data_IF_650509438527
#
_entry.id   IF_650509438527
#
_cell.length_a   1.000
_cell.length_b   1.000
_cell.length_c   1.000
_cell.angle_alpha   90.00
_cell.angle_beta   90.00
_cell.angle_gamma   90.00
#
_symmetry.space_group_name_H-M   'P 1'
#
loop_
_entity.id
_entity.type
_entity.pdbx_description
1 polymer ?
#
# COMPACT_ATOMS: atom_id res chain seq x y z
N UNK A 1 -17.20 -7.85 -24.82
CA UNK A 1 -17.17 -7.27 -23.44
C UNK A 1 -17.40 -5.97 -23.00
N UNK A 2 -18.24 -5.46 -22.69
CA UNK A 2 -18.40 -4.37 -21.51
C UNK A 2 -16.93 -4.23 -20.97
N UNK A 3 -16.13 -3.51 -20.86
CA UNK A 3 -14.90 -3.04 -19.93
C UNK A 3 -15.50 -2.87 -18.63
N UNK A 4 -15.78 -3.79 -17.74
CA UNK A 4 -16.19 -3.45 -16.36
C UNK A 4 -14.80 -2.52 -15.97
N UNK A 5 -15.28 -1.33 -14.84
CA UNK A 5 -14.54 -0.43 -15.03
C UNK A 5 -13.75 -1.04 -13.51
N UNK A 6 -12.63 -0.40 -13.29
CA UNK A 6 -11.50 -0.51 -12.15
C UNK A 6 -12.29 -0.91 -10.99
N UNK A 7 -13.49 0.05 -10.65
CA UNK A 7 -14.16 0.30 -9.13
C UNK A 7 -15.01 -0.86 -9.07
N UNK A 8 -15.17 -1.20 -10.45
CA UNK A 8 -16.65 -2.76 -10.43
C UNK A 8 -15.85 -4.09 -10.32
N UNK A 9 -14.43 -3.77 -11.16
CA UNK A 9 -13.83 -5.19 -10.72
C UNK A 9 -13.94 -5.61 -8.83
N UNK A 10 -13.44 -4.16 -8.45
CA UNK A 10 -13.38 -4.23 -6.83
C UNK A 10 -14.09 -4.87 -5.95
N UNK A 11 -15.94 -3.83 -6.32
CA UNK A 11 -16.96 -4.42 -5.76
C UNK A 11 -17.42 -6.13 -5.92
N UNK A 12 -16.99 -5.94 -7.10
CA UNK A 12 -17.43 -8.06 -8.26
C UNK A 12 -16.39 -8.92 -6.80
N UNK A 13 -15.09 -8.41 -6.70
CA UNK A 13 -14.35 -9.03 -5.83
C UNK A 13 -14.54 -9.12 -4.46
N UNK A 14 -15.46 -7.54 -3.62
CA UNK A 14 -15.88 -7.19 -2.62
C UNK A 14 -14.11 -6.75 -1.75
N UNK A 15 -13.28 -6.41 -2.89
CA UNK A 15 -12.35 -5.40 -2.55
C UNK A 15 -12.31 -4.34 -2.19
N UNK A 16 -13.17 -3.51 -2.12
CA UNK A 16 -13.46 -1.93 -2.13
C UNK A 16 -14.15 -1.95 -0.40
N UNK A 17 -13.18 -1.15 0.19
CA UNK A 17 -14.24 -0.60 1.24
C UNK A 17 -14.14 0.52 1.60
N UNK A 18 -13.36 1.37 1.51
CA UNK A 18 -13.50 2.98 1.68
C UNK A 18 -12.66 3.80 0.36
N UNK A 19 -13.56 4.67 -0.11
CA UNK A 19 -13.03 5.99 -1.40
C UNK A 19 -13.19 6.92 -0.84
N UNK A 20 -12.58 8.44 -1.49
CA UNK A 20 -13.20 9.47 -1.56
C UNK A 20 -14.42 9.88 -2.38
N UNK A 21 -15.42 10.85 -2.32
CA UNK A 21 -16.04 11.18 -3.17
C UNK A 21 -15.46 11.62 -4.56
N UNK A 22 -16.40 11.48 -5.89
CA UNK A 22 -15.20 11.65 -6.81
C UNK A 22 -14.61 10.91 -8.00
N UNK A 23 -14.16 10.05 -6.85
CA UNK A 23 -13.13 9.13 -7.35
C UNK A 23 -13.83 8.00 -8.59
N UNK A 24 -14.99 7.96 -8.58
CA UNK A 24 -15.47 7.15 -10.05
C UNK A 24 -15.22 7.84 -11.53
N UNK A 25 -15.72 9.35 -10.84
CA UNK A 25 -15.61 10.48 -12.20
C UNK A 25 -14.44 10.71 -12.71
N UNK A 26 -13.41 10.42 -12.04
CA UNK A 26 -12.09 10.95 -12.06
C UNK A 26 -11.76 9.75 -12.75
N UNK A 27 -12.00 8.51 -12.53
CA UNK A 27 -11.38 7.51 -13.34
C UNK A 27 -12.20 6.77 -14.59
N UNK A 28 -13.23 7.50 -15.09
CA UNK A 28 -13.78 7.66 -16.32
C UNK A 28 -12.79 8.31 -17.18
N UNK A 29 -12.06 9.77 -16.87
CA UNK A 29 -11.44 10.77 -17.76
C UNK A 29 -10.18 9.91 -18.64
N UNK A 30 -10.08 8.78 -18.95
CA UNK A 30 -8.92 8.43 -19.19
C UNK A 30 -7.47 7.35 -18.48
N UNK A 31 -6.25 7.57 -18.59
CA UNK A 31 -5.45 7.15 -18.18
C UNK A 31 -5.30 7.77 -17.02
N UNK A 32 -5.04 6.75 -15.88
CA UNK A 32 -5.03 7.34 -14.10
C UNK A 32 -3.80 7.18 -14.05
N UNK A 33 -3.39 7.64 -12.72
CA UNK A 33 -2.29 7.59 -12.22
C UNK A 33 -2.71 7.12 -11.07
N UNK A 34 -1.93 5.95 -9.96
CA UNK A 34 -2.15 5.77 -8.59
C UNK A 34 -1.27 5.00 -8.39
N UNK A 35 -0.51 5.29 -6.40
CA UNK A 35 0.35 4.40 -5.80
C UNK A 35 -0.36 3.66 -4.61
N UNK A 36 0.84 2.47 -4.70
CA UNK A 36 0.77 2.06 -3.34
C UNK A 36 2.58 1.81 -2.76
N UNK A 37 2.40 1.88 -1.39
CA UNK A 37 4.04 1.88 -1.23
C UNK A 37 4.19 0.49 -0.31
N UNK A 38 5.45 0.42 -0.34
CA UNK A 38 5.69 -0.95 0.42
C UNK A 38 6.98 -1.35 1.02
N UNK A 39 6.88 -0.60 2.66
CA UNK A 39 8.52 -0.79 3.09
C UNK A 39 9.21 -2.16 3.25
N UNK A 40 10.21 -1.95 2.96
CA UNK A 40 11.43 -2.87 2.76
C UNK A 40 11.35 -3.90 4.15
N UNK A 41 10.49 -4.34 4.70
CA UNK A 41 10.98 -4.64 6.06
C UNK A 41 11.26 -6.20 6.22
N UNK A 42 11.08 -6.69 4.87
CA UNK A 42 12.06 -8.18 4.75
C UNK A 42 12.55 -8.46 3.12
N UNK A 43 13.09 -9.14 2.79
CA UNK A 43 13.65 -9.80 1.94
C UNK A 43 13.04 -9.92 0.96
N UNK A 44 11.71 -10.93 1.71
CA UNK A 44 10.14 -10.74 0.59
C UNK A 44 9.13 -10.38 0.67
N UNK A 45 7.74 -10.09 -0.26
CA UNK A 45 6.76 -10.06 0.31
C UNK A 45 6.18 -10.68 0.74
N UNK A 46 4.94 -10.44 1.41
CA UNK A 46 4.23 -11.56 1.96
C UNK A 46 2.97 -11.30 1.38
N UNK A 47 1.87 -12.74 2.22
CA UNK A 47 0.40 -12.40 1.18
C UNK A 47 -0.19 -11.38 1.27
N UNK A 48 0.10 -10.65 2.59
CA UNK A 48 -0.96 -8.71 2.79
C UNK A 48 -0.45 -8.47 2.21
N UNK A 49 1.14 -8.16 1.18
CA UNK A 49 1.52 -7.39 0.27
C UNK A 49 0.72 -7.83 -0.92
N UNK A 50 0.76 -9.08 -1.19
CA UNK A 50 0.03 -9.66 -2.86
C UNK A 50 -0.88 -9.36 -2.86
N UNK A 51 -2.17 -9.38 -2.33
CA UNK A 51 -3.04 -8.07 -2.71
C UNK A 51 -3.46 -7.01 -2.69
N UNK A 52 -1.93 -6.52 -2.00
CA UNK A 52 -2.11 -4.94 -2.28
C UNK A 52 -1.28 -4.61 -3.98
N UNK A 53 -0.67 -5.89 -4.31
CA UNK A 53 0.27 -5.71 -5.75
C UNK A 53 -1.08 -6.42 -7.00
N UNK A 54 -2.20 -6.92 -6.18
CA UNK A 54 -3.14 -7.65 -7.05
C UNK A 54 -4.08 -6.09 -7.25
N UNK A 55 -4.42 -5.26 -6.51
CA UNK A 55 -4.78 -4.21 -6.60
C UNK A 55 -4.11 -3.27 -7.62
N UNK A 56 -2.83 -3.31 -7.61
CA UNK A 56 -2.39 -2.07 -8.60
C UNK A 56 -2.21 -3.09 -10.02
N UNK A 57 -2.25 -4.56 -10.04
CA UNK A 57 -2.69 -5.20 -11.20
C UNK A 57 -3.99 -5.01 -12.09
N UNK A 58 -4.71 -5.31 -11.03
CA UNK A 58 -6.14 -4.85 -11.46
C UNK A 58 -6.03 -3.33 -11.70
N UNK A 59 -5.57 -2.28 -10.94
CA UNK A 59 -5.80 -1.24 -11.76
C UNK A 59 -5.33 -0.72 -13.32
N UNK A 60 -3.72 -1.68 -13.38
CA UNK A 60 -2.93 -1.87 -14.35
C UNK A 60 -3.41 -2.34 -15.71
N UNK A 61 -4.91 -3.55 -15.65
CA UNK A 61 -5.52 -4.48 -16.36
C UNK A 61 -6.60 -3.53 -17.03
N UNK A 62 -7.30 -2.61 -16.33
CA UNK A 62 -8.18 -1.47 -16.06
C UNK A 62 -7.52 -0.53 -17.40
N UNK A 63 -6.54 -0.58 -18.03
CA UNK A 63 -5.72 0.76 -18.23
C UNK A 63 -4.83 1.59 -17.77
N UNK A 64 -4.98 1.72 -16.22
CA UNK A 64 -4.33 2.95 -15.48
C UNK A 64 -2.86 2.51 -15.41
N UNK A 65 -2.36 3.59 -14.84
CA UNK A 65 -1.28 3.54 -14.35
C UNK A 65 -0.58 3.00 -13.27
N UNK A 66 -0.33 2.40 -12.37
CA UNK A 66 0.29 1.67 -11.33
C UNK A 66 1.85 2.71 -10.80
N UNK A 67 1.94 3.05 -9.74
CA UNK A 67 3.41 3.42 -9.36
C UNK A 67 3.31 2.72 -7.77
N UNK A 68 4.66 2.23 -7.91
CA UNK A 68 5.18 0.92 -7.03
C UNK A 68 5.84 1.87 -6.39
N UNK A 69 5.58 2.16 -4.91
CA UNK A 69 6.52 3.07 -4.07
C UNK A 69 7.85 2.30 -3.28
N UNK A 70 8.78 2.05 -3.11
CA UNK A 70 9.50 0.94 -2.57
C UNK A 70 10.44 2.39 -1.08
N UNK A 71 9.66 1.73 0.06
CA UNK A 71 10.00 2.69 1.48
C UNK A 71 11.35 2.93 2.02
N UNK A 72 12.39 3.42 0.79
CA UNK A 72 13.78 4.11 1.23
C UNK A 72 13.70 5.09 2.07
N UNK A 73 12.77 5.22 2.47
CA UNK A 73 12.86 6.79 3.16
C UNK A 73 12.11 6.29 4.69
N UNK A 74 11.04 5.90 4.42
CA UNK A 74 9.46 5.04 5.46
C UNK A 74 10.13 4.01 6.27
N UNK A 75 10.70 3.26 5.27
CA UNK A 75 11.41 2.26 5.94
C UNK A 75 12.67 2.48 7.06
N UNK A 76 13.00 3.21 6.93
CA UNK A 76 14.14 3.54 7.95
C UNK A 76 13.12 4.07 9.65
N UNK A 77 11.79 4.64 9.17
CA UNK A 77 11.25 5.13 10.49
C UNK A 77 10.43 4.36 10.70
N UNK A 78 9.52 3.44 10.19
CA UNK A 78 8.78 2.38 10.83
C UNK A 78 7.32 3.04 10.83
N UNK A 79 6.05 2.77 9.96
CA UNK A 79 4.37 2.69 9.84
C UNK A 79 4.48 2.34 11.32
N UNK A 80 3.77 2.91 12.13
CA UNK A 80 3.10 2.34 13.48
C UNK A 80 1.65 2.01 12.53
N UNK A 81 0.89 2.15 11.60
CA UNK A 81 -0.43 1.41 11.62
C UNK A 81 -0.79 0.04 11.49
N UNK A 82 -1.86 -0.40 12.60
CA UNK A 82 -1.79 -1.70 12.77
C UNK A 82 -0.91 -2.74 13.66
N UNK A 83 -0.14 -1.44 14.59
CA UNK A 83 0.94 -2.23 15.49
C UNK A 83 0.73 -1.89 16.87
N UNK A 84 1.07 -2.63 18.28
CA UNK A 84 1.06 -2.54 19.16
C UNK A 84 2.23 -1.81 19.97
N UNK A 85 3.32 -2.42 18.61
CA UNK A 85 5.06 -1.80 19.90
C UNK A 85 5.42 -1.16 18.04
N UNK A 86 6.56 -0.17 18.38
CA UNK A 86 7.46 0.33 17.50
C UNK A 86 8.09 -0.74 16.79
N UNK A 87 8.81 -0.31 15.79
CA UNK A 87 9.66 -1.45 15.25
C UNK A 87 10.61 -1.33 15.19
N UNK A 88 11.14 -2.71 15.02
CA UNK A 88 12.96 -2.66 15.60
C UNK A 88 13.46 -1.81 13.83
N UNK A 89 14.54 -0.97 14.21
CA UNK A 89 15.20 -0.33 13.08
C UNK A 89 16.33 -1.05 12.93
N UNK A 90 16.29 -1.12 11.37
CA UNK A 90 17.15 -2.40 10.43
C UNK A 90 18.24 -1.08 9.98
N UNK A 91 19.91 -1.91 9.74
CA UNK A 91 20.32 -1.23 9.09
C UNK A 91 19.60 -0.62 7.74
N UNK A 92 20.77 0.56 6.97
CA UNK A 92 20.49 0.83 5.82
C UNK A 92 21.01 -0.10 4.94
N UNK A 93 21.66 -0.53 4.67
CA UNK A 93 22.17 -1.88 4.28
C UNK A 93 21.40 -2.74 3.85
N UNK A 94 20.71 -3.47 5.18
CA UNK A 94 19.60 -4.36 4.95
C UNK A 94 18.50 -4.07 4.45
N UNK A 95 18.21 -3.05 4.44
CA UNK A 95 16.91 -2.23 3.69
C UNK A 95 17.05 -1.94 2.00
N UNK A 96 17.99 -1.45 2.07
CA UNK A 96 18.50 -1.49 0.53
C UNK A 96 18.72 -2.91 -0.11
N UNK A 97 19.55 -4.05 0.38
CA UNK A 97 19.28 -5.09 -0.28
C UNK A 97 17.85 -5.63 -0.16
N UNK A 98 16.79 -5.51 0.69
CA UNK A 98 15.44 -5.79 1.05
C UNK A 98 14.56 -5.16 -0.45
N UNK A 99 14.60 -4.04 -0.43
CA UNK A 99 14.32 -2.88 -1.60
C UNK A 99 14.58 -3.81 -3.09
N UNK A 100 15.90 -4.53 -3.35
CA UNK A 100 16.39 -5.27 -3.93
C UNK A 100 15.88 -6.33 -4.86
N UNK A 101 15.03 -6.79 -3.52
CA UNK A 101 14.70 -8.08 -3.65
C UNK A 101 13.13 -7.99 -3.76
N UNK A 102 12.72 -7.02 -3.10
CA UNK A 102 11.27 -7.25 -3.15
C UNK A 102 11.06 -6.19 -4.66
N UNK A 103 11.61 -5.58 -5.37
CA UNK A 103 11.57 -5.06 -6.53
C UNK A 103 11.19 -5.98 -7.74
N UNK A 104 12.37 -7.21 -7.80
CA UNK A 104 12.44 -8.24 -8.56
C UNK A 104 11.11 -9.22 -8.40
N UNK A 105 10.33 -9.24 -7.32
CA UNK A 105 8.94 -9.86 -7.17
C UNK A 105 8.04 -9.22 -8.32
N UNK A 106 8.22 -8.01 -7.81
CA UNK A 106 6.89 -6.54 -8.11
C UNK A 106 7.00 -6.25 -9.80
N UNK A 107 8.61 -7.02 -10.36
CA UNK A 107 8.85 -6.97 -12.07
C UNK A 107 7.86 -8.26 -12.27
N UNK A 108 7.45 -9.05 -11.89
CA UNK A 108 6.79 -10.48 -11.99
C UNK A 108 6.10 -10.39 -12.30
N UNK A 109 5.36 -9.42 -11.51
CA UNK A 109 3.47 -9.25 -11.21
C UNK A 109 2.84 -7.86 -11.90
N UNK A 110 4.29 -7.25 -12.65
CA UNK A 110 3.53 -5.55 -12.92
C UNK A 110 4.20 -5.34 -14.07
N UNK A 111 3.71 -4.59 -15.24
CA UNK A 111 4.22 -4.95 -16.19
C UNK A 111 5.57 -2.85 -16.60
N UNK A 112 6.22 -3.44 -15.98
CA UNK A 112 7.09 -1.67 -15.90
C UNK A 112 7.80 -1.81 -17.29
N UNK A 113 7.47 -2.25 -18.26
CA UNK A 113 8.43 -2.44 -19.83
C UNK A 113 7.44 -1.70 -21.17
N UNK A 114 6.48 -1.62 -21.57
CA UNK A 114 5.94 -1.44 -22.40
C UNK A 114 4.14 -0.90 -22.19
N UNK A 115 3.85 0.16 -23.10
CA UNK A 115 2.80 0.45 -23.07
C UNK A 115 2.23 1.81 -22.59
N UNK A 116 0.96 2.47 -22.75
CA UNK A 116 1.51 3.55 -21.98
C UNK A 116 0.69 3.58 -20.64
N UNK A 117 0.53 2.44 -19.72
CA UNK A 117 0.03 2.45 -18.56
C UNK A 117 1.17 1.61 -18.20
N UNK A 118 1.93 1.25 -18.36
CA UNK A 118 3.44 0.94 -17.78
C UNK A 118 3.64 1.44 -16.36
N UNK A 119 3.79 0.52 -15.40
CA UNK A 119 4.10 0.52 -14.35
C UNK A 119 5.50 1.97 -14.18
N UNK A 120 4.89 2.39 -12.72
CA UNK A 120 6.59 3.26 -12.27
C UNK A 120 7.46 2.55 -11.40
N UNK A 121 8.43 2.57 -11.00
CA UNK A 121 9.18 1.85 -10.10
C UNK A 121 9.81 3.29 -9.01
N UNK A 122 9.55 3.95 -7.70
CA UNK A 122 10.02 5.11 -7.71
C UNK A 122 10.37 4.53 -6.22
N UNK A 123 11.74 5.14 -5.48
CA UNK A 123 11.75 5.03 -4.22
C UNK A 123 11.83 5.93 -3.18
N UNK A 124 11.00 6.25 -2.33
CA UNK A 124 10.47 7.96 -1.77
C UNK A 124 11.76 8.27 -1.08
N UNK A 125 13.21 7.22 -0.94
CA UNK A 125 14.61 8.37 -0.65
C UNK A 125 14.99 9.32 -1.51
N UNK A 126 14.50 9.30 -2.81
CA UNK A 126 15.25 10.38 -3.36
C UNK A 126 14.53 11.47 -3.09
N UNK A 127 13.21 11.68 -2.93
CA UNK A 127 12.25 13.28 -2.06
C UNK A 127 12.87 13.38 -1.14
N UNK A 128 14.13 12.69 -0.30
CA UNK A 128 14.57 13.24 0.67
C UNK A 128 16.36 13.72 -0.29
N UNK A 129 16.57 13.07 -0.90
CA UNK A 129 18.03 13.65 -1.17
C UNK A 129 18.00 15.05 -1.29
N UNK A 130 19.18 15.22 0.06
CA UNK A 130 19.91 16.72 -0.12
C UNK A 130 18.63 17.70 0.67
N UNK A 131 17.73 17.61 1.10
CA UNK A 131 16.61 18.26 1.87
C UNK A 131 17.16 18.32 3.48
N UNK A 132 17.66 19.15 4.30
CA UNK A 132 18.18 18.54 5.39
C UNK A 132 16.87 19.30 6.33
N UNK A 133 17.12 18.45 7.97
CA UNK A 133 16.02 18.44 9.07
C UNK A 133 15.45 19.48 9.13
N UNK A 134 15.73 20.86 8.87
CA UNK A 134 15.31 22.47 8.87
C UNK A 134 14.12 22.63 7.23
N UNK A 135 14.89 22.25 6.71
CA UNK A 135 13.86 22.60 5.61
C UNK A 135 12.93 21.72 5.56
N UNK A 136 12.89 20.21 5.79
CA UNK A 136 11.65 19.21 6.16
C UNK A 136 10.80 19.63 7.04
N UNK A 137 11.25 20.54 8.33
CA UNK A 137 10.36 20.79 9.59
C UNK A 137 9.96 21.81 8.87
N UNK A 138 10.44 23.16 8.15
CA UNK A 138 9.60 24.26 7.61
C UNK A 138 8.58 23.91 6.10
N UNK A 139 8.82 23.32 5.47
CA UNK A 139 8.55 23.24 4.42
C UNK A 139 7.59 21.93 4.31
N UNK A 140 7.91 21.53 4.95
CA UNK A 140 6.61 19.90 5.42
C UNK A 140 6.29 19.80 6.26
N UNK A 141 6.60 20.00 7.51
CA UNK A 141 5.85 20.06 9.39
C UNK A 141 4.79 21.28 9.35
N UNK A 142 5.43 22.21 8.45
CA UNK A 142 4.07 23.16 8.78
C UNK A 142 2.80 23.03 7.87
N UNK A 143 2.96 22.48 7.44
CA UNK A 143 1.40 21.69 6.74
C UNK A 143 0.50 20.72 7.16
N UNK A 144 0.97 20.34 8.33
CA UNK A 144 0.19 19.25 8.91
C UNK A 144 -0.10 19.57 10.67
N UNK A 145 -1.10 19.93 11.32
CA UNK A 145 -1.24 20.05 12.27
C UNK A 145 -1.03 19.22 13.35
N UNK A 146 -0.21 19.47 14.75
CA UNK A 146 -0.02 18.03 15.79
C UNK A 146 -1.89 17.35 15.68
N UNK A 147 -2.61 18.65 16.11
CA UNK A 147 -4.18 18.33 16.68
C UNK A 147 -4.46 17.24 15.68
N UNK A 148 -4.32 17.09 14.43
CA UNK A 148 -4.91 16.02 13.13
C UNK A 148 -4.11 15.24 13.13
N UNK A 149 -2.63 15.20 13.67
CA UNK A 149 -2.32 13.57 13.47
C UNK A 149 -2.87 13.14 15.00
N UNK A 150 -2.69 13.61 15.44
CA UNK A 150 -3.02 12.99 17.25
C UNK A 150 -4.71 12.29 16.67
N UNK A 151 -5.61 12.76 16.19
CA UNK A 151 -6.92 12.37 15.99
C UNK A 151 -6.75 11.10 15.25
N UNK A 152 -5.75 10.77 14.04
CA UNK A 152 -5.42 9.54 13.73
C UNK A 152 -5.24 8.12 14.59
N UNK A 153 -6.52 7.59 14.21
CA UNK A 153 -6.87 6.55 15.03
C UNK A 153 -5.42 5.32 15.46
N UNK A 154 -4.69 5.27 13.84
CA UNK A 154 -2.92 4.38 14.68
C UNK A 154 -2.27 5.32 15.57
N UNK A 155 -2.40 6.29 15.63
CA UNK A 155 -1.28 6.78 16.49
C UNK A 155 -2.02 7.45 18.02
N UNK A 156 -4.00 7.02 18.18
CA UNK A 156 -4.40 7.08 19.11
C UNK A 156 -4.20 6.06 20.06
N UNK A 157 -4.29 4.64 19.51
CA UNK A 157 -3.75 3.66 20.29
C UNK A 157 -2.12 3.67 20.68
N UNK A 158 -1.32 4.27 20.41
CA UNK A 158 -0.01 4.11 20.62
C UNK A 158 0.19 5.38 21.89
N UNK A 159 -0.77 6.35 21.54
CA UNK A 159 -0.45 7.76 23.00
C UNK A 159 -0.92 6.56 24.39
N UNK A 160 -1.43 5.67 24.61
CA UNK A 160 -1.46 4.92 25.25
C UNK A 160 0.09 4.07 26.16
N UNK A 161 0.27 3.43 25.50
CA UNK A 161 1.69 2.50 25.61
C UNK A 161 2.81 3.55 25.18
N UNK A 162 2.57 4.09 24.79
CA UNK A 162 3.53 5.57 24.33
C UNK A 162 4.38 5.25 22.58
N UNK A 163 4.77 6.36 21.72
CA UNK A 163 4.85 6.83 20.43
C UNK A 163 6.14 7.66 20.58
N UNK A 164 7.24 7.03 20.11
CA UNK A 164 8.62 7.59 19.47
C UNK A 164 7.87 8.92 18.51
N UNK A 165 8.68 9.88 18.68
CA UNK A 165 8.54 11.13 17.90
C UNK A 165 8.83 10.56 16.27
N UNK A 166 10.18 9.24 16.30
CA UNK A 166 10.42 9.32 14.70
C UNK A 166 8.97 8.32 14.59
N UNK A 167 8.28 7.44 15.22
CA UNK A 167 7.14 6.84 14.70
C UNK A 167 6.24 7.22 14.24
N UNK A 168 5.93 8.88 15.09
CA UNK A 168 4.61 9.68 14.99
C UNK A 168 5.07 10.37 13.65
N UNK A 169 6.49 10.43 13.17
CA UNK A 169 6.57 11.71 12.02
C UNK A 169 6.25 10.69 10.58
N UNK A 170 6.21 9.41 10.97
CA UNK A 170 5.82 8.90 9.79
C UNK A 170 4.57 9.07 8.98
N UNK A 171 3.54 9.35 9.54
CA UNK A 171 2.82 9.99 8.55
C UNK A 171 2.64 11.19 7.63
N UNK A 172 3.53 12.15 8.10
CA UNK A 172 3.86 13.33 7.65
C UNK A 172 4.76 13.13 6.44
N UNK A 173 6.20 11.91 6.72
CA UNK A 173 6.61 11.61 5.30
C UNK A 173 6.06 10.68 4.30
N UNK A 174 4.70 9.61 4.64
CA UNK A 174 3.32 9.45 3.76
C UNK A 174 3.21 10.83 3.12
N UNK A 175 2.34 11.41 3.61
CA UNK A 175 1.66 12.45 3.22
C UNK A 175 2.53 13.57 1.96
N UNK A 176 3.95 13.65 2.63
CA UNK A 176 4.96 14.19 1.38
C UNK A 176 5.56 13.25 0.22
N UNK A 177 5.15 11.89 0.36
CA UNK A 177 5.25 11.08 -0.44
C UNK A 177 4.15 11.13 -1.28
N UNK A 178 2.94 11.17 -0.99
CA UNK A 178 1.87 11.60 -1.67
C UNK A 178 2.04 12.96 -2.95
N UNK A 179 2.56 14.37 -1.79
CA UNK A 179 2.21 14.93 -2.80
C UNK A 179 3.83 15.26 -3.91
N UNK A 180 5.04 15.02 -3.45
CA UNK A 180 6.10 14.38 -4.68
C UNK A 180 5.45 13.65 -5.87
N UNK A 181 4.68 12.58 -5.23
CA UNK A 181 4.29 11.57 -6.54
C UNK A 181 3.01 12.70 -7.50
N UNK A 182 2.44 13.34 -6.41
CA UNK A 182 1.30 14.24 -7.32
C UNK A 182 2.12 15.51 -8.16
N UNK A 183 2.98 15.72 -7.81
CA UNK A 183 4.34 16.88 -9.01
C UNK A 183 4.92 16.14 -10.04
N UNK A 184 5.58 15.32 -9.54
CA UNK A 184 6.27 14.56 -10.51
C UNK A 184 5.65 13.60 -11.76
N UNK A 185 4.51 12.67 -11.10
CA UNK A 185 4.08 11.71 -11.80
C UNK A 185 2.36 11.71 -11.92
N UNK A 186 2.12 13.18 -12.10
CA UNK A 186 0.28 13.51 -11.58
C UNK A 186 -0.27 12.03 -10.82
N UNK A 187 0.55 11.80 -9.95
CA UNK A 187 -0.28 10.98 -9.24
C UNK A 187 -1.04 11.43 -8.49
N UNK A 188 -2.45 10.83 -8.60
CA UNK A 188 -3.98 11.70 -8.09
C UNK A 188 -4.79 10.84 -6.71
N UNK A 189 -4.34 9.09 -7.00
CA UNK A 189 -4.22 8.34 -6.40
C UNK A 189 -3.67 7.57 -5.15
N UNK A 190 -3.98 7.82 -3.62
CA UNK A 190 -3.36 6.80 -3.26
C UNK A 190 -4.14 5.43 -2.60
N UNK A 191 -3.70 4.65 -3.07
CA UNK A 191 -4.20 3.28 -2.67
C UNK A 191 -3.09 2.38 -1.23
N UNK A 192 -4.39 1.56 -0.66
CA UNK A 192 -3.83 0.74 0.28
C UNK A 192 -4.79 -0.26 1.05
N UNK A 193 -4.60 -1.12 2.19
CA UNK A 193 -4.95 -1.71 3.11
C UNK A 193 -6.14 -0.67 3.97
N UNK A 194 -6.68 -1.14 4.82
CA UNK A 194 -8.21 0.00 5.44
C UNK A 194 -7.31 0.17 6.15
N UNK A 195 -6.21 -0.66 6.95
CA UNK A 195 -4.90 0.35 8.15
C UNK A 195 -4.56 1.40 7.87
N UNK A 196 -4.31 1.61 6.44
CA UNK A 196 -3.60 2.72 5.73
C UNK A 196 -4.55 4.12 6.03
N UNK A 197 -5.78 3.82 5.75
CA UNK A 197 -6.65 5.32 5.63
C UNK A 197 -6.20 6.02 6.17
N UNK A 198 -6.08 5.99 7.54
CA UNK A 198 -5.34 7.54 8.41
C UNK A 198 -4.29 8.25 7.43
N UNK A 199 -3.19 7.24 7.03
CA UNK A 199 -2.09 7.81 6.82
C UNK A 199 -2.43 8.30 5.08
N UNK A 200 -3.07 7.78 4.12
CA UNK A 200 -3.26 7.73 2.81
C UNK A 200 -4.44 9.65 2.96
N UNK A 201 -5.63 9.26 3.96
CA UNK A 201 -6.42 10.54 4.43
C UNK A 201 -5.56 12.02 4.52
N UNK A 202 -3.83 11.61 5.61
CA UNK A 202 -3.29 12.86 5.83
C UNK A 202 -2.48 13.33 4.13
N UNK A 203 -2.63 12.46 3.62
CA UNK A 203 -1.96 12.71 1.96
C UNK A 203 -2.38 13.66 1.31
N UNK A 204 -4.13 13.38 1.00
CA UNK A 204 -5.07 14.01 0.55
C UNK A 204 -4.80 15.04 1.44
N UNK A 205 -5.04 15.69 2.19
CA UNK A 205 -5.37 16.77 2.98
C UNK A 205 -3.90 17.45 3.23
N UNK A 206 -2.62 17.09 3.02
CA UNK A 206 -1.68 17.76 3.13
C UNK A 206 -1.36 18.53 1.23
N UNK A 207 -1.96 17.75 0.51
CA UNK A 207 -1.74 18.26 -0.63
C UNK A 207 -3.02 19.79 -1.30
N UNK A 208 -4.15 19.15 -0.34
CA UNK A 208 -4.77 20.07 -0.26
C UNK A 208 -4.65 21.65 -0.10
N UNK A 209 -3.46 21.38 1.33
CA UNK A 209 -3.26 22.95 1.95
C UNK A 209 -2.19 23.37 1.09
N UNK A 210 -1.46 22.54 0.01
CA UNK A 210 0.12 22.85 -0.45
C UNK A 210 -0.50 23.57 -2.08
N UNK A 211 -1.60 22.37 -2.05
CA UNK A 211 -1.98 23.05 -3.73
C UNK A 211 -3.60 23.25 -3.93
N UNK A 212 -4.07 24.82 -3.50
CA UNK A 212 -5.44 24.89 -3.98
C UNK A 212 -6.08 24.31 -5.26
N UNK A 213 -7.40 23.96 -4.74
CA UNK A 213 -8.49 24.04 -6.39
C UNK A 213 -7.88 22.30 -6.80
N UNK A 214 -6.66 21.20 -5.40
CA UNK A 214 -6.25 20.09 -6.44
C UNK A 214 -7.26 19.15 -6.13
N UNK A 215 -7.86 18.18 -6.88
CA UNK A 215 -8.31 17.46 -6.78
C UNK A 215 -7.39 15.84 -6.29
N UNK A 216 -7.71 15.05 -5.79
CA UNK A 216 -6.67 13.62 -5.10
C UNK A 216 -7.80 13.29 -4.36
N UNK A 217 -7.35 11.26 -4.39
CA UNK A 217 -8.24 10.34 -4.22
C UNK A 217 -7.82 9.65 -3.11
N UNK A 218 -8.17 8.78 -2.54
CA UNK A 218 -8.15 7.86 -1.40
C UNK A 218 -9.01 6.55 -1.68
N UNK A 219 -8.10 5.07 -2.00
CA UNK A 219 -9.37 4.40 -2.09
C UNK A 219 -8.29 2.84 -1.11
N UNK A 220 -8.95 2.55 -0.27
CA UNK A 220 -8.95 1.35 0.82
C UNK A 220 -9.64 -0.50 0.33
N UNK A 221 -8.77 -1.19 0.45
CA UNK A 221 -9.05 -2.48 0.38
C UNK A 221 -8.98 -2.67 1.94
N UNK A 222 -10.29 -4.09 2.07
CA UNK A 222 -10.38 -4.52 3.22
C UNK A 222 -8.58 -5.53 3.68
N UNK A 223 -8.85 -5.57 4.99
CA UNK A 223 -7.67 -6.35 5.46
C UNK A 223 -8.35 -8.01 4.99
N UNK A 224 -6.86 -8.52 4.42
CA UNK A 224 -6.97 -10.04 4.48
C UNK A 224 -7.23 -10.59 5.86
N UNK A 225 -8.06 -11.14 6.36
CA UNK A 225 -8.37 -11.36 7.77
C UNK A 225 -9.17 -13.24 8.01
N UNK A 226 -8.70 -14.06 8.60
CA UNK A 226 -9.34 -15.69 8.77
C UNK A 226 -10.98 -15.33 9.61
N UNK A 227 -11.51 -15.94 9.40
CA UNK A 227 -12.86 -16.04 9.83
C UNK A 227 -13.24 -16.07 11.48
N UNK A 228 -11.93 -16.30 11.78
CA UNK A 228 -11.57 -15.88 13.43
C UNK A 228 -11.36 -14.52 13.75
N UNK A 229 -11.01 -13.40 12.32
CA UNK A 229 -10.50 -12.11 12.65
C UNK A 229 -9.00 -12.05 12.64
N UNK A 230 -8.02 -13.03 12.97
CA UNK A 230 -6.74 -12.93 13.31
C UNK A 230 -6.32 -12.80 11.19
N UNK A 231 -5.34 -12.19 11.35
CA UNK A 231 -4.31 -11.80 9.78
C UNK A 231 -4.37 -13.16 9.20
N UNK A 232 -4.60 -12.80 7.87
CA UNK A 232 -4.52 -14.18 7.15
C UNK A 232 -3.26 -14.08 6.70
N UNK A 233 -2.30 -15.03 6.51
CA UNK A 233 -1.13 -15.01 5.78
C UNK A 233 0.21 -15.46 6.82
N UNK A 234 -0.48 -15.59 7.90
CA UNK A 234 0.68 -15.82 9.14
C UNK A 234 0.26 -17.93 9.73
N UNK A 235 0.95 -18.30 9.68
CA UNK A 235 1.41 -20.11 10.14
C UNK A 235 2.01 -20.02 11.79
N UNK A 236 1.52 -21.04 12.02
CA UNK A 236 2.06 -20.97 13.70
C UNK A 236 4.04 -20.57 13.64
N UNK A 237 4.61 -20.92 12.40
CA UNK A 237 5.60 -20.72 12.13
C UNK A 237 6.25 -19.18 11.70
N UNK A 238 5.29 -18.31 11.56
CA UNK A 238 5.35 -17.10 10.89
C UNK A 238 4.59 -16.68 9.67
N UNK A 239 5.25 -15.54 9.19
CA UNK A 239 4.62 -15.52 7.33
C UNK A 239 4.92 -16.04 6.79
N UNK A 240 4.19 -16.50 5.95
CA UNK A 240 3.99 -17.08 4.93
C UNK A 240 4.53 -15.75 3.68
N UNK A 241 5.79 -16.11 3.02
CA UNK A 241 6.28 -15.29 1.71
C UNK A 241 6.51 -15.65 0.59
N UNK A 242 6.17 -14.85 -0.19
CA UNK A 242 6.30 -14.74 -1.94
C UNK A 242 7.44 -15.59 -2.26
N UNK A 243 8.75 -15.42 -1.56
CA UNK A 243 10.39 -16.12 -1.93
C UNK A 243 10.32 -17.54 -1.50
N UNK A 244 10.34 -18.29 -2.35
CA UNK A 244 11.04 -20.07 -2.24
C UNK A 244 11.66 -20.25 -1.58
N UNK A 245 12.76 -19.41 -1.06
CA UNK A 245 13.95 -19.27 -0.05
C UNK A 245 13.38 -19.18 1.39
N UNK A 246 12.53 -18.48 1.60
CA UNK A 246 12.05 -18.07 2.74
C UNK A 246 10.46 -19.07 3.22
N UNK A 247 9.78 -19.33 2.01
CA UNK A 247 8.49 -20.44 2.20
C UNK A 247 8.82 -21.08 1.63
N UNK A 248 9.55 -22.42 1.29
CA UNK A 248 9.70 -23.57 0.37
C UNK A 248 7.81 -23.62 -0.31
N UNK A 249 8.21 -24.07 -1.79
CA UNK A 249 7.19 -24.99 -2.25
C UNK A 249 5.95 -25.67 -2.02
N UNK A 250 6.30 -26.37 -1.22
CA UNK A 250 5.78 -27.37 -0.54
C UNK A 250 5.18 -26.38 1.05
N UNK A 251 5.95 -26.07 1.62
CA UNK A 251 4.96 -25.64 2.81
C UNK A 251 4.03 -24.11 1.91
N UNK A 252 4.31 -23.37 0.91
CA UNK A 252 3.35 -22.57 0.45
C UNK A 252 2.27 -23.33 -0.11
N UNK A 253 2.40 -24.81 -0.41
CA UNK A 253 0.93 -25.28 -1.40
C UNK A 253 0.08 -25.70 -0.27
N UNK A 254 0.87 -26.40 1.32
CA UNK A 254 0.22 -26.69 2.17
C UNK A 254 -0.19 -26.01 3.23
N UNK A 255 0.67 -24.51 2.92
CA UNK A 255 -0.03 -23.66 3.54
C UNK A 255 -2.05 -23.56 3.30
N UNK A 256 -2.12 -23.25 2.28
CA UNK A 256 -3.21 -23.24 0.82
C UNK A 256 -3.72 -24.51 0.74
N UNK A 257 -3.59 -25.48 1.16
CA UNK A 257 -4.32 -26.47 1.36
C UNK A 257 -5.24 -27.20 2.62
N UNK A 258 -4.49 -26.33 3.64
CA UNK A 258 -4.91 -26.59 5.20
C UNK A 258 -5.76 -24.53 5.31
N UNK A 259 -6.22 -24.14 4.60
CA UNK A 259 -6.98 -23.52 4.82
C UNK A 259 -8.45 -23.34 4.84
N UNK A 260 -9.20 -22.99 5.98
CA UNK A 260 -10.84 -23.30 6.64
C UNK A 260 -11.23 -23.45 5.29
N UNK A 261 -12.25 -23.90 4.77
CA UNK A 261 -12.82 -23.55 3.68
C UNK A 261 -13.98 -22.08 3.73
N UNK A 262 -14.13 -21.83 5.40
CA UNK A 262 -14.47 -20.54 5.46
C UNK A 262 -13.72 -19.15 4.83
N UNK A 263 -12.82 -19.62 4.93
CA UNK A 263 -11.53 -18.33 4.66
C UNK A 263 -11.29 -18.38 2.93
N UNK A 264 -11.56 -19.18 2.60
CA UNK A 264 -11.04 -19.37 0.83
C UNK A 264 -11.60 -18.71 -0.14
N UNK A 265 -13.36 -18.08 0.33
CA UNK A 265 -13.58 -16.76 -0.73
C UNK A 265 -12.62 -16.03 -0.96
N UNK A 266 -12.20 -15.45 0.22
CA UNK A 266 -12.02 -13.95 -0.12
C UNK A 266 -10.77 -14.11 -0.79
N UNK A 267 -9.48 -15.03 -0.17
CA UNK A 267 -7.73 -14.91 -1.16
C UNK A 267 -8.44 -15.29 -2.35
N UNK A 268 -9.65 -16.05 -2.71
CA UNK A 268 -9.53 -16.92 -4.19
C UNK A 268 -9.93 -15.35 -4.81
N UNK A 269 -10.67 -14.60 -4.29
CA UNK A 269 -11.50 -13.25 -4.92
C UNK A 269 -10.60 -12.48 -5.28
N UNK A 270 -9.68 -12.41 -4.18
CA UNK A 270 -8.46 -11.22 -4.08
C UNK A 270 -7.45 -11.34 -4.72
N UNK A 271 -6.80 -12.93 -5.48
CA UNK A 271 -5.95 -12.99 -5.91
C UNK A 271 -5.98 -13.37 -7.15
N UNK A 272 -6.98 -14.36 -8.00
CA UNK A 272 -6.92 -15.06 -9.21
C UNK A 272 -7.47 -13.35 -9.85
N UNK A 273 -6.12 -13.86 -11.20
CA UNK A 273 -6.48 -12.50 -12.33
C UNK A 273 -8.00 -12.98 -13.48
N UNK A 274 -8.38 -14.35 -13.63
CA UNK A 274 -9.95 -14.99 -13.81
C UNK A 274 -10.51 -15.55 -12.93
N UNK A 275 -11.79 -15.06 -12.45
CA UNK A 275 -12.28 -16.20 -11.30
C UNK A 275 -13.49 -16.82 -12.25
N UNK A 276 -13.71 -17.96 -12.13
CA UNK A 276 -14.52 -19.08 -12.61
C UNK A 276 -15.84 -18.50 -12.94
N UNK A 277 -16.31 -18.62 -14.31
CA UNK A 277 -17.93 -17.98 -14.41
C UNK A 277 -18.86 -18.90 -13.71
N UNK A 278 -18.31 -20.29 -13.55
CA UNK A 278 -19.71 -20.91 -12.69
C UNK A 278 -19.39 -20.65 -11.35
N UNK A 279 -20.59 -20.22 -10.71
CA UNK A 279 -21.18 -20.31 -8.97
C UNK A 279 -21.10 -21.86 -8.81
N UNK A 280 -21.18 -22.62 -9.22
CA UNK A 280 -20.99 -24.17 -8.66
C UNK A 280 -20.21 -24.39 -8.40
N UNK A 281 -19.88 -24.33 -6.79
CA UNK A 281 -19.25 -24.77 -5.74
C UNK A 281 -19.79 -25.04 -4.75
#
# INVERSE_FOLDING_TARGET
MQKNGFLDELRWRSMLQDYTPGLEEYLEGGIRTAYIGFDPTAKSLGLGNYVQIMLLSFFQRAGHRPVVVMGGATGRIGDPSGKDKERELKSYQELDDNIQFQVKQLKQLLNFDEGPNKAILVNNFDFYKGMNVLEFLRDVGKHTTINYMLSKESVKKRLETGISYTEFSYQLLQAYDFYCLYQLHDCRIQMGGSDQWGNITSGTEFIRRNVPESEVYALTTPLLTKADGKKFGKSEEGNIWLDAQMTTPYKFYQFWLNVDDRDLPKPVSYTHLTLPTNREV
#
